data_IF_587914432140
#
_entry.id   IF_587914432140
#
_cell.length_a   1.000
_cell.length_b   1.000
_cell.length_c   1.000
_cell.angle_alpha   90.00
_cell.angle_beta   90.00
_cell.angle_gamma   90.00
#
_symmetry.space_group_name_H-M   'P 1'
#
loop_
_entity.id
_entity.type
_entity.pdbx_description
1 polymer ?
#
# COMPACT_ATOMS: atom_id res chain seq x y z
N UNK A 1 1.99 6.10 5.28
CA UNK A 1 1.63 7.55 4.84
C UNK A 1 0.24 6.41 3.30
N UNK A 2 -0.70 7.75 3.25
CA UNK A 2 -1.98 6.95 2.38
C UNK A 2 -2.04 8.65 0.98
N UNK A 3 -2.00 8.16 0.29
CA UNK A 3 -2.03 9.16 -0.53
C UNK A 3 -3.49 8.54 -1.67
N UNK A 4 -4.19 9.91 -1.55
CA UNK A 4 -5.50 9.16 -2.17
C UNK A 4 -5.23 10.02 -3.77
N UNK A 5 -6.11 9.33 -4.51
CA UNK A 5 -5.51 9.34 -6.25
C UNK A 5 -7.38 8.93 -6.99
N UNK A 6 -7.10 9.60 -8.12
CA UNK A 6 -8.34 9.64 -8.50
C UNK A 6 -8.62 8.04 -9.48
N UNK A 7 -9.82 7.65 -9.62
CA UNK A 7 -10.12 6.36 -10.02
C UNK A 7 -9.33 6.22 -11.49
N UNK A 8 -9.54 6.60 -12.13
CA UNK A 8 -8.40 6.42 -13.73
C UNK A 8 -7.53 6.26 -13.09
N UNK A 9 -6.44 7.24 -12.76
CA UNK A 9 -5.06 7.29 -12.12
C UNK A 9 -4.95 5.87 -11.42
N UNK A 10 -5.86 5.41 -10.35
CA UNK A 10 -5.76 4.22 -10.04
C UNK A 10 -5.82 3.14 -10.47
N UNK A 11 -6.60 3.02 -11.48
CA UNK A 11 -6.67 2.22 -12.43
C UNK A 11 -5.61 1.74 -13.25
N UNK A 12 -4.83 3.12 -14.11
CA UNK A 12 -3.59 3.25 -14.68
C UNK A 12 -2.48 2.20 -13.78
N UNK A 13 -2.01 2.82 -12.71
CA UNK A 13 -1.07 2.22 -11.70
C UNK A 13 -1.66 0.89 -11.36
N UNK A 14 -2.80 0.39 -11.35
CA UNK A 14 -2.85 -0.99 -11.14
C UNK A 14 -2.85 -1.79 -12.17
N UNK A 15 -3.05 -1.70 -13.19
CA UNK A 15 -2.63 -2.26 -14.56
C UNK A 15 -1.14 -2.48 -14.40
N UNK A 16 -0.51 -1.29 -14.61
CA UNK A 16 1.10 -1.27 -14.19
C UNK A 16 1.42 -1.86 -13.42
N UNK A 17 0.88 -2.04 -12.18
CA UNK A 17 1.49 -3.09 -11.16
C UNK A 17 1.24 -4.62 -11.50
N UNK A 18 0.23 -5.04 -12.50
CA UNK A 18 0.10 -6.44 -12.49
C UNK A 18 0.58 -6.82 -13.83
N UNK A 19 1.34 -5.85 -15.12
CA UNK A 19 2.01 -5.90 -15.55
C UNK A 19 1.31 -5.81 -17.22
N UNK A 20 -0.20 -5.60 -16.99
CA UNK A 20 -1.52 -6.31 -18.11
C UNK A 20 -1.04 -4.58 -18.95
N UNK A 21 -1.20 -4.91 -20.20
CA UNK A 21 -0.97 -3.92 -21.50
C UNK A 21 -2.27 -3.73 -21.68
N UNK A 22 -3.08 -2.61 -21.83
CA UNK A 22 -3.90 -1.83 -22.56
C UNK A 22 -3.60 -2.25 -24.20
N UNK A 23 -4.91 -2.17 -25.14
CA UNK A 23 -4.79 -2.65 -26.57
C UNK A 23 -4.00 -1.05 -27.02
N UNK A 24 -4.16 -0.31 -26.33
CA UNK A 24 -3.84 1.14 -26.86
C UNK A 24 -3.04 2.03 -25.86
N UNK A 25 -1.79 2.76 -25.90
CA UNK A 25 -1.39 3.50 -25.18
C UNK A 25 -2.24 4.35 -24.08
N UNK A 26 -2.09 4.37 -22.44
CA UNK A 26 -2.52 5.38 -22.00
C UNK A 26 -1.68 6.49 -21.52
N UNK A 27 -2.45 7.72 -21.20
CA UNK A 27 -1.52 9.02 -21.04
C UNK A 27 0.06 8.76 -20.52
N UNK A 28 0.31 7.66 -19.20
CA UNK A 28 1.48 7.32 -18.92
C UNK A 28 2.56 6.68 -19.34
N UNK A 29 1.58 5.77 -20.22
CA UNK A 29 2.32 5.06 -21.04
C UNK A 29 3.28 5.98 -22.27
N UNK A 30 2.36 6.33 -22.98
CA UNK A 30 2.62 7.81 -24.05
C UNK A 30 3.64 9.10 -23.23
N UNK A 31 3.91 9.15 -21.99
CA UNK A 31 4.82 9.87 -21.32
C UNK A 31 5.96 9.27 -21.07
N UNK A 32 6.02 7.91 -20.79
CA UNK A 32 6.75 7.33 -20.72
C UNK A 32 7.73 7.32 -21.98
N UNK A 33 7.04 6.66 -23.01
CA UNK A 33 7.37 6.68 -24.13
C UNK A 33 8.14 7.71 -25.14
N UNK A 34 7.92 9.27 -25.05
CA UNK A 34 8.22 9.84 -25.58
C UNK A 34 9.42 10.22 -25.00
N UNK A 35 9.53 10.06 -23.29
CA UNK A 35 10.25 10.20 -22.51
C UNK A 35 12.03 9.36 -23.03
N UNK A 36 11.59 7.53 -22.93
CA UNK A 36 12.39 7.32 -23.76
C UNK A 36 12.91 7.36 -24.77
N UNK A 37 12.00 7.49 -26.02
CA UNK A 37 12.62 8.00 -27.10
C UNK A 37 13.29 9.40 -26.91
N UNK A 38 13.05 10.15 -26.59
CA UNK A 38 13.90 11.50 -25.90
C UNK A 38 15.41 11.27 -25.56
N UNK A 39 15.51 10.26 -25.03
CA UNK A 39 16.77 9.70 -24.23
C UNK A 39 17.54 8.91 -24.81
N UNK A 40 16.91 8.01 -26.11
CA UNK A 40 17.35 7.44 -26.83
C UNK A 40 17.80 8.32 -28.38
N UNK A 41 17.19 9.31 -28.39
CA UNK A 41 17.98 10.48 -29.09
C UNK A 41 19.07 10.88 -29.18
N UNK A 42 19.28 11.39 -27.31
CA UNK A 42 20.20 11.86 -26.76
C UNK A 42 20.83 10.84 -25.99
N UNK A 43 21.51 10.01 -26.18
CA UNK A 43 22.52 9.01 -25.34
C UNK A 43 23.33 9.96 -24.54
N UNK A 44 23.57 9.89 -23.17
CA UNK A 44 24.00 10.60 -22.03
C UNK A 44 23.76 11.71 -21.59
N UNK A 45 22.62 12.44 -22.18
CA UNK A 45 21.83 13.63 -21.75
C UNK A 45 21.52 14.15 -20.83
N UNK A 46 20.00 12.67 -19.98
CA UNK A 46 19.33 12.19 -18.66
C UNK A 46 18.93 11.39 -19.06
N UNK A 47 18.17 10.68 -17.87
CA UNK A 47 17.29 10.17 -17.98
C UNK A 47 16.70 10.11 -16.22
N UNK A 48 15.74 9.50 -15.80
CA UNK A 48 14.78 10.01 -15.13
C UNK A 48 15.30 8.83 -13.65
N UNK A 49 16.09 9.80 -12.69
CA UNK A 49 17.16 8.95 -11.99
C UNK A 49 16.58 8.38 -10.58
N UNK A 50 15.41 9.35 -10.60
CA UNK A 50 14.32 9.14 -8.83
C UNK A 50 13.09 9.72 -8.82
N UNK A 51 12.31 9.49 -8.47
CA UNK A 51 11.05 10.17 -7.99
C UNK A 51 10.97 10.42 -6.32
N UNK A 52 10.50 11.57 -5.75
CA UNK A 52 10.65 11.53 -4.20
C UNK A 52 9.16 12.91 -4.03
N UNK A 53 8.42 12.43 -2.85
CA UNK A 53 7.53 13.04 -2.35
C UNK A 53 8.10 14.18 -1.55
N UNK A 54 8.42 15.36 -1.75
CA UNK A 54 9.10 16.81 -1.18
C UNK A 54 8.71 17.67 -0.31
N UNK A 55 7.15 17.75 -0.21
CA UNK A 55 6.22 18.77 0.67
C UNK A 55 5.01 18.02 0.40
N UNK A 56 4.22 18.66 2.06
CA UNK A 56 2.52 18.07 2.28
C UNK A 56 2.44 19.42 2.57
N UNK A 57 1.56 20.23 1.85
CA UNK A 57 1.22 21.30 1.93
C UNK A 57 -0.24 21.83 1.62
N UNK A 58 -1.06 22.17 2.56
CA UNK A 58 -2.61 22.47 2.62
C UNK A 58 -3.04 20.80 2.16
N UNK A 59 -2.74 19.90 2.87
CA UNK A 59 -3.15 18.30 2.16
C UNK A 59 -3.26 18.22 1.31
N UNK A 60 -2.28 18.44 0.21
CA UNK A 60 -1.44 18.43 -0.86
C UNK A 60 -0.17 17.48 -0.61
N UNK A 61 -0.34 16.83 -1.47
CA UNK A 61 1.59 15.97 -1.51
C UNK A 61 2.17 16.47 -2.86
N UNK A 62 3.42 16.82 -2.30
CA UNK A 62 3.91 17.58 -4.08
C UNK A 62 4.94 16.53 -4.80
N UNK A 63 5.32 15.91 -5.40
CA UNK A 63 6.40 15.30 -5.78
C UNK A 63 6.96 15.80 -6.83
N UNK A 64 8.18 15.20 -6.81
CA UNK A 64 9.29 15.63 -8.16
C UNK A 64 9.91 14.38 -8.92
N UNK A 65 10.03 14.64 -10.14
CA UNK A 65 10.97 13.76 -10.87
C UNK A 65 12.22 14.19 -11.11
N UNK A 66 13.20 13.58 -10.83
CA UNK A 66 14.33 13.89 -10.66
C UNK A 66 15.45 13.22 -11.87
N UNK A 67 15.98 14.54 -12.85
CA UNK A 67 16.60 13.78 -14.30
C UNK A 67 18.29 14.06 -13.91
N UNK A 68 18.56 13.37 -14.47
CA UNK A 68 20.33 13.57 -14.70
C UNK A 68 20.82 12.18 -14.92
N UNK A 69 22.49 11.97 -15.19
CA UNK A 69 23.04 11.47 -15.49
C UNK A 69 23.37 10.03 -14.82
N UNK A 70 22.63 8.56 -15.44
CA UNK A 70 22.62 7.60 -15.03
C UNK A 70 23.80 7.00 -14.13
N UNK A 71 25.36 7.23 -14.95
CA UNK A 71 26.06 6.39 -14.25
C UNK A 71 26.96 7.07 -12.89
N UNK A 72 26.71 8.65 -12.86
CA UNK A 72 26.99 9.63 -12.20
C UNK A 72 25.88 9.67 -10.55
N UNK A 73 24.78 9.19 -11.28
CA UNK A 73 23.64 10.06 -10.51
C UNK A 73 23.63 11.21 -9.95
N UNK A 74 24.35 12.12 -10.84
CA UNK A 74 24.47 13.20 -10.76
C UNK A 74 22.71 13.93 -11.21
N UNK A 75 21.68 14.82 -10.53
CA UNK A 75 20.51 15.29 -11.06
C UNK A 75 21.19 16.49 -12.01
N UNK A 76 20.51 16.79 -13.30
CA UNK A 76 20.90 17.79 -13.80
C UNK A 76 19.48 18.92 -13.84
N UNK A 77 17.94 18.47 -13.65
CA UNK A 77 17.42 19.43 -13.53
C UNK A 77 16.21 18.22 -12.92
N UNK A 78 15.19 18.80 -12.10
CA UNK A 78 13.80 18.37 -11.80
C UNK A 78 12.33 18.82 -12.59
N UNK A 79 11.50 18.29 -12.22
CA UNK A 79 10.47 18.74 -12.57
C UNK A 79 9.24 18.46 -11.26
N UNK A 80 8.06 19.50 -11.27
CA UNK A 80 7.35 19.30 -10.24
C UNK A 80 5.68 18.05 -11.11
N UNK A 81 6.03 17.62 -10.22
CA UNK A 81 4.32 16.16 -10.33
C UNK A 81 3.62 15.70 -9.31
N UNK A 82 2.50 15.44 -9.85
CA UNK A 82 1.59 14.53 -8.70
C UNK A 82 2.48 13.47 -8.14
N UNK A 83 2.25 12.82 -6.87
CA UNK A 83 2.65 11.76 -6.61
C UNK A 83 2.18 10.61 -7.10
N UNK A 84 1.16 10.47 -7.95
CA UNK A 84 0.37 9.37 -8.49
C UNK A 84 1.34 9.12 -9.69
N UNK A 85 1.55 10.30 -10.74
CA UNK A 85 2.05 10.29 -12.13
C UNK A 85 3.51 10.14 -11.33
N UNK A 86 4.00 10.23 -10.67
CA UNK A 86 5.73 10.06 -10.31
C UNK A 86 5.59 8.71 -9.82
N UNK A 87 4.57 7.48 -9.01
CA UNK A 87 5.10 6.41 -8.89
C UNK A 87 4.36 5.28 -9.76
N UNK A 88 3.75 5.45 -11.15
CA UNK A 88 3.43 5.23 -12.30
C UNK A 88 4.81 5.24 -13.01
N UNK A 89 5.32 6.42 -12.73
CA UNK A 89 6.86 6.66 -13.83
C UNK A 89 8.01 5.54 -13.12
N UNK A 90 8.04 5.85 -11.81
CA UNK A 90 8.80 5.05 -11.14
C UNK A 90 8.45 3.53 -11.17
N UNK A 91 7.79 3.18 -11.76
CA UNK A 91 7.03 1.84 -11.59
C UNK A 91 7.57 1.40 -13.23
N UNK A 92 7.42 1.89 -13.96
CA UNK A 92 7.59 1.88 -15.41
C UNK A 92 9.05 1.71 -15.84
N UNK A 93 10.12 3.02 -15.39
CA UNK A 93 11.57 3.04 -15.26
C UNK A 93 12.77 1.92 -14.41
N UNK A 94 11.36 1.77 -13.55
CA UNK A 94 12.20 0.97 -11.98
C UNK A 94 13.15 1.80 -11.75
N UNK A 95 12.87 3.02 -11.61
CA UNK A 95 14.11 4.14 -10.43
C UNK A 95 13.60 4.61 -9.33
N UNK A 96 13.99 4.50 -8.52
CA UNK A 96 13.70 4.13 -7.06
C UNK A 96 12.96 5.52 -6.76
N UNK A 97 11.98 5.21 -5.42
CA UNK A 97 11.07 6.22 -4.99
C UNK A 97 11.02 6.46 -3.78
N UNK A 98 11.44 8.08 -3.66
CA UNK A 98 11.49 8.03 -1.98
C UNK A 98 10.03 9.06 -1.57
N UNK A 99 10.33 9.66 0.02
CA UNK A 99 9.49 10.02 0.94
C UNK A 99 10.43 11.37 1.52
N UNK A 100 10.32 12.77 1.37
CA UNK A 100 11.20 13.29 2.23
C UNK A 100 11.21 12.95 4.15
N UNK A 101 11.93 13.08 4.54
CA UNK A 101 11.67 12.62 5.85
C UNK A 101 10.62 13.91 6.91
N UNK A 102 10.82 14.71 6.52
CA UNK A 102 9.82 15.70 6.97
C UNK A 102 8.26 15.11 6.94
N UNK A 103 7.76 14.95 5.17
CA UNK A 103 6.29 14.42 4.71
C UNK A 103 6.50 13.04 5.45
N UNK A 104 7.27 12.38 5.58
CA UNK A 104 6.89 10.94 6.39
C UNK A 104 6.53 11.40 7.77
N UNK A 105 7.08 12.12 8.91
CA UNK A 105 7.04 12.05 9.68
C UNK A 105 5.97 13.24 10.10
N UNK A 106 5.02 14.10 9.15
CA UNK A 106 3.72 14.54 9.38
C UNK A 106 2.75 13.30 8.93
N UNK A 107 2.96 12.81 8.02
CA UNK A 107 1.79 12.06 7.51
C UNK A 107 1.76 10.03 7.40
N UNK A 108 2.40 9.69 7.92
CA UNK A 108 2.76 8.20 8.03
C UNK A 108 1.98 7.94 9.31
N UNK A 109 1.60 6.81 8.87
CA UNK A 109 0.46 5.99 10.32
C UNK A 109 0.70 4.64 9.75
N UNK A 110 1.02 4.15 11.11
CA UNK A 110 1.43 2.76 11.33
C UNK A 110 -0.34 1.86 10.54
N UNK A 111 0.67 0.77 9.53
CA UNK A 111 -0.73 0.42 8.80
C UNK A 111 -1.92 -0.30 9.97
N UNK A 112 -1.56 -0.50 11.34
CA UNK A 112 -2.17 -1.46 12.21
C UNK A 112 -3.79 -0.33 11.90
N UNK A 113 -3.43 0.96 12.15
CA UNK A 113 -4.00 2.59 12.30
C UNK A 113 -4.43 3.13 11.00
N UNK A 114 -4.44 2.05 9.79
CA UNK A 114 -4.81 2.36 8.42
C UNK A 114 -6.41 2.28 8.57
N UNK A 115 -7.10 3.81 8.54
CA UNK A 115 -8.68 2.67 8.26
C UNK A 115 -8.43 2.39 6.91
N UNK A 116 -8.21 3.07 5.53
CA UNK A 116 -8.03 2.38 4.47
C UNK A 116 -7.93 0.52 4.60
N UNK A 117 -6.68 0.38 5.54
CA UNK A 117 -6.57 -1.04 6.10
C UNK A 117 -6.86 -1.45 6.59
N UNK A 118 -8.31 -1.42 7.40
CA UNK A 118 -8.96 -1.87 8.32
C UNK A 118 -10.17 -2.34 7.18
N UNK A 119 -10.43 -1.01 6.69
CA UNK A 119 -11.51 -1.67 5.68
C UNK A 119 -11.48 -2.63 4.68
N UNK A 120 -10.04 -2.51 4.01
CA UNK A 120 -9.75 -3.44 3.10
C UNK A 120 -10.16 -5.12 3.75
N UNK A 121 -9.06 -5.04 5.28
CA UNK A 121 -9.12 -6.06 5.83
C UNK A 121 -10.83 -7.03 6.04
N UNK A 122 -11.52 -6.13 6.34
CA UNK A 122 -13.00 -6.55 6.87
C UNK A 122 -13.98 -7.14 5.62
N UNK A 123 -13.40 -6.09 4.79
CA UNK A 123 -14.48 -6.65 3.67
C UNK A 123 -13.91 -7.60 2.98
N UNK A 124 -12.34 -8.22 2.97
CA UNK A 124 -11.69 -9.40 2.16
C UNK A 124 -12.34 -10.54 3.27
N UNK A 125 -12.55 -10.28 4.69
CA UNK A 125 -12.87 -11.29 5.51
C UNK A 125 -14.26 -11.74 5.42
N UNK A 126 -15.48 -10.34 5.33
CA UNK A 126 -16.95 -11.01 4.65
C UNK A 126 -16.94 -11.77 3.42
N UNK A 127 -16.17 -11.43 2.45
CA UNK A 127 -16.11 -12.21 0.87
C UNK A 127 -15.22 -13.58 1.71
N UNK A 128 -14.85 -13.78 2.19
CA UNK A 128 -14.26 -15.01 2.38
C UNK A 128 -15.06 -16.06 3.21
N UNK A 129 -15.97 -15.65 4.19
CA UNK A 129 -17.30 -15.49 5.00
C UNK A 129 -18.31 -15.78 4.00
N UNK A 130 -18.18 -15.41 3.05
CA UNK A 130 -19.45 -15.76 1.81
C UNK A 130 -19.41 -16.64 1.03
N UNK A 131 -17.83 -16.78 0.66
CA UNK A 131 -17.44 -17.88 -0.02
C UNK A 131 -17.89 -19.18 0.49
N UNK A 132 -17.48 -19.30 1.83
CA UNK A 132 -17.40 -20.39 2.34
C UNK A 132 -18.68 -20.82 2.55
N UNK A 133 -20.14 -20.12 2.60
CA UNK A 133 -21.63 -20.45 2.71
C UNK A 133 -21.83 -20.85 1.54
N UNK A 134 -21.35 -19.97 0.29
CA UNK A 134 -21.46 -21.17 -1.17
C UNK A 134 -21.32 -22.53 -1.06
N UNK A 135 -20.27 -22.87 -0.33
CA UNK A 135 -19.29 -23.95 -1.00
C UNK A 135 -20.41 -25.41 -0.13
N UNK A 136 -21.49 -24.68 1.00
CA UNK A 136 -21.76 -25.69 1.41
C UNK A 136 -23.55 -26.51 0.84
N UNK A 137 -23.72 -27.07 -0.70
CA UNK A 137 -24.67 -27.50 -0.90
C UNK A 137 -25.49 -28.00 0.13
N UNK A 138 -26.88 -27.53 0.17
CA UNK A 138 -28.03 -28.26 1.20
C UNK A 138 -28.10 -29.32 0.06
N UNK A 139 -28.43 -31.14 0.55
CA UNK A 139 -28.75 -31.72 -0.38
C UNK A 139 -29.93 -31.89 -0.44
N UNK A 140 -30.91 -31.25 -1.53
CA UNK A 140 -32.44 -31.38 -1.39
C UNK A 140 -32.62 -32.37 -2.54
N UNK A 141 -33.00 -33.87 -2.21
CA UNK A 141 -34.22 -34.89 -2.84
C UNK A 141 -34.75 -34.36 -3.89
N UNK A 142 -34.52 -34.96 -5.21
CA UNK A 142 -35.72 -35.10 -5.83
C UNK A 142 -36.58 -34.45 -6.94
N UNK A 143 -36.18 -34.91 -7.98
CA UNK A 143 -37.31 -34.95 -9.76
C UNK A 143 -38.00 -33.46 -9.54
N UNK A 144 -37.97 -32.41 -10.57
CA UNK A 144 -38.58 -32.74 -12.03
C UNK A 144 -38.29 -32.04 -12.81
N UNK A 145 -38.78 -32.93 -13.88
CA UNK A 145 -38.05 -32.00 -15.47
C UNK A 145 -39.11 -31.28 -16.19
N UNK A 146 -38.74 -30.51 -16.73
CA UNK A 146 -39.30 -29.89 -17.88
C UNK A 146 -38.55 -28.61 -18.33
N UNK A 147 -38.17 -29.15 -20.20
CA UNK A 147 -37.88 -27.80 -20.99
C UNK A 147 -38.90 -27.87 -22.11
N UNK A 148 -38.60 -26.34 -22.78
CA UNK A 148 -38.65 -24.62 -22.86
C UNK A 148 -39.78 -24.61 -24.26
N UNK A 149 -40.68 -23.66 -23.92
CA UNK A 149 -40.90 -22.63 -25.28
C UNK A 149 -40.58 -21.31 -25.41
N UNK A 150 -39.97 -21.61 -26.92
CA UNK A 150 -40.06 -19.74 -27.75
C UNK A 150 -41.50 -19.12 -28.52
N UNK A 151 -40.80 -17.88 -28.47
CA UNK A 151 -42.34 -17.08 -28.80
C UNK A 151 -41.72 -15.69 -28.21
N UNK A 152 -41.67 -14.50 -28.89
CA UNK A 152 -41.50 -14.50 -30.13
C UNK A 152 -42.56 -13.37 -30.28
N UNK A 153 -42.49 -12.12 -31.26
CA UNK A 153 -42.45 -10.58 -31.55
C UNK A 153 -42.32 -9.66 -30.68
N UNK A 154 -41.92 -8.71 -30.96
CA UNK A 154 -42.21 -7.84 -32.21
C UNK A 154 -42.93 -6.82 -31.58
N UNK A 155 -42.55 -5.29 -31.41
CA UNK A 155 -43.08 -4.01 -31.41
C UNK A 155 -42.38 -2.87 -31.73
N UNK A 156 -42.94 -1.99 -32.66
CA UNK A 156 -41.97 -0.63 -33.15
C UNK A 156 -42.62 0.56 -32.90
N UNK A 157 -42.19 1.76 -32.16
CA UNK A 157 -42.63 2.87 -32.84
C UNK A 157 -43.49 3.53 -31.90
N UNK A 158 -43.37 4.87 -31.60
CA UNK A 158 -43.07 5.54 -32.18
C UNK A 158 -43.70 7.28 -31.21
N UNK A 159 -42.80 8.15 -31.57
CA UNK A 159 -43.06 9.90 -31.37
C UNK A 159 -43.66 10.25 -30.43
N UNK A 160 -43.42 11.61 -29.95
CA UNK A 160 -43.27 12.74 -29.55
C UNK A 160 -42.88 13.14 -28.01
N UNK A 161 -42.64 14.12 -27.58
CA UNK A 161 -42.64 15.35 -27.78
C UNK A 161 -41.76 16.56 -27.37
N UNK A 162 -41.69 17.87 -27.66
CA UNK A 162 -40.91 18.47 -27.67
C UNK A 162 -41.52 19.33 -25.96
N UNK A 163 -40.75 19.81 -25.14
CA UNK A 163 -41.38 21.82 -24.90
C UNK A 163 -39.92 22.13 -23.99
N UNK A 164 -40.22 23.39 -23.70
CA UNK A 164 -38.95 24.33 -23.14
C UNK A 164 -38.59 24.74 -21.98
N UNK A 165 -37.90 25.57 -21.34
CA UNK A 165 -38.35 26.34 -20.20
C UNK A 165 -36.82 26.28 -19.09
N UNK A 166 -36.28 27.42 -19.48
CA UNK A 166 -35.40 27.70 -18.43
C UNK A 166 -35.48 27.71 -16.53
N UNK A 167 -34.45 27.84 -16.21
CA UNK A 167 -34.55 28.05 -14.84
C UNK A 167 -32.69 28.18 -14.11
N UNK A 168 -32.94 29.72 -13.77
CA UNK A 168 -31.58 29.98 -12.76
C UNK A 168 -31.87 29.77 -11.54
N UNK A 169 -30.86 29.51 -10.57
CA UNK A 169 -31.15 29.64 -9.42
C UNK A 169 -29.35 29.19 -8.83
N UNK A 170 -28.87 30.21 -8.16
CA UNK A 170 -26.98 30.16 -7.16
C UNK A 170 -27.65 29.70 -6.36
N UNK A 171 -26.39 30.09 -4.92
CA UNK A 171 -26.15 29.21 -4.01
C UNK A 171 -25.78 29.28 -3.10
N UNK A 172 -25.78 27.57 -2.78
CA UNK A 172 -25.33 27.55 -0.87
C UNK A 172 -23.90 27.29 -0.24
N UNK A 173 -23.71 27.54 0.55
CA UNK A 173 -22.51 27.92 1.29
C UNK A 173 -22.29 26.68 2.36
N UNK A 174 -20.72 26.44 2.35
CA UNK A 174 -20.79 25.15 3.66
C UNK A 174 -19.96 26.05 4.79
N UNK A 175 -19.88 25.76 6.22
CA UNK A 175 -19.42 26.67 6.87
C UNK A 175 -18.43 25.94 7.94
N UNK A 176 -16.96 25.89 7.67
CA UNK A 176 -15.93 25.80 8.93
C UNK A 176 -16.43 25.47 10.02
N UNK A 177 -15.26 24.64 10.94
CA UNK A 177 -15.49 24.31 12.20
C UNK A 177 -13.64 24.02 12.33
N UNK A 178 -12.88 24.78 12.91
CA UNK A 178 -11.58 25.03 13.37
C UNK A 178 -11.63 24.58 15.14
N UNK A 179 -10.97 23.99 15.54
CA UNK A 179 -10.59 23.49 16.82
C UNK A 179 -8.55 22.37 16.69
N UNK A 180 -7.97 23.36 16.94
CA UNK A 180 -7.32 23.88 18.54
C UNK A 180 -7.26 22.81 19.48
N UNK A 181 -5.80 21.92 20.06
CA UNK A 181 -4.68 22.39 21.20
C UNK A 181 -5.08 21.07 22.16
N UNK A 182 -3.89 21.14 22.50
CA UNK A 182 -3.49 19.89 23.82
C UNK A 182 -2.52 18.88 23.76
N UNK A 183 -1.86 19.20 24.61
CA UNK A 183 -0.73 17.96 24.72
C UNK A 183 -0.97 17.80 26.33
N UNK A 184 0.13 16.90 26.39
CA UNK A 184 0.39 15.69 27.87
C UNK A 184 1.60 14.61 27.56
N UNK A 185 2.61 14.38 28.55
CA UNK A 185 2.80 12.90 28.68
C UNK A 185 2.55 12.21 29.12
N UNK A 186 2.54 10.90 28.83
CA UNK A 186 2.43 9.73 29.40
C UNK A 186 3.57 8.53 28.62
N UNK A 187 4.53 8.04 29.23
CA UNK A 187 5.21 6.84 28.47
C UNK A 187 4.70 5.84 28.45
N UNK A 188 3.51 6.12 26.83
CA UNK A 188 2.90 4.77 26.77
C UNK A 188 3.72 4.20 24.97
N UNK A 189 4.79 3.63 25.55
CA UNK A 189 5.24 2.90 24.55
C UNK A 189 4.56 2.14 23.19
N UNK A 190 4.52 3.46 22.11
CA UNK A 190 3.83 3.13 20.80
C UNK A 190 3.96 1.72 20.79
N UNK A 191 2.97 0.95 20.14
CA UNK A 191 2.53 -0.74 20.09
C UNK A 191 3.47 -0.94 18.79
N UNK A 192 4.19 0.06 17.93
CA UNK A 192 4.85 -0.22 16.87
C UNK A 192 6.45 0.12 16.96
N UNK A 193 6.83 0.36 17.98
CA UNK A 193 8.16 0.55 18.30
C UNK A 193 9.09 -0.75 18.00
N UNK A 194 9.50 -0.57 16.65
CA UNK A 194 10.37 -1.84 16.36
C UNK A 194 11.50 -2.18 16.86
N UNK A 195 12.19 -1.18 17.53
CA UNK A 195 13.67 -0.62 18.30
C UNK A 195 12.87 -1.07 19.89
N UNK A 196 12.07 -0.60 20.88
CA UNK A 196 11.10 -0.96 21.67
C UNK A 196 11.40 -1.90 22.33
N UNK A 197 12.76 -2.41 23.27
CA UNK A 197 13.02 -3.58 24.19
C UNK A 197 11.66 -3.56 25.31
N UNK A 198 11.09 -4.78 25.50
CA UNK A 198 10.55 -4.54 26.57
C UNK A 198 11.17 -6.04 27.68
N UNK A 199 11.03 -5.82 28.80
CA UNK A 199 11.30 -6.69 29.90
C UNK A 199 11.77 -8.04 29.68
N UNK A 200 10.21 -9.07 28.54
CA UNK A 200 9.80 -10.29 28.72
C UNK A 200 9.97 -10.21 27.65
N UNK A 201 10.93 -10.11 26.58
CA UNK A 201 11.72 -10.00 25.01
C UNK A 201 12.54 -11.42 24.90
N UNK A 202 12.35 -12.73 24.72
CA UNK A 202 13.68 -12.90 24.17
C UNK A 202 14.83 -12.89 23.42
N UNK A 203 15.74 -13.43 24.21
CA UNK A 203 17.15 -12.69 23.71
C UNK A 203 17.74 -12.41 22.76
N UNK A 204 17.07 -13.29 21.97
CA UNK A 204 17.48 -13.44 20.26
C UNK A 204 16.82 -12.33 19.28
N UNK A 205 15.52 -11.98 20.17
CA UNK A 205 15.02 -11.01 19.62
C UNK A 205 15.27 -9.37 19.81
N UNK A 206 15.65 -9.59 21.27
CA UNK A 206 16.26 -8.14 21.93
C UNK A 206 17.61 -7.98 21.39
N UNK A 207 18.28 -9.05 20.67
CA UNK A 207 19.31 -8.91 20.00
C UNK A 207 19.41 -8.21 18.59
N UNK A 208 17.83 -8.69 17.89
CA UNK A 208 17.54 -8.23 16.49
C UNK A 208 17.06 -6.81 16.48
N UNK A 209 16.07 -6.47 17.51
CA UNK A 209 16.10 -5.07 17.81
C UNK A 209 16.77 -4.02 18.02
N UNK A 210 18.18 -4.75 18.66
CA UNK A 210 19.43 -3.75 19.04
C UNK A 210 20.15 -3.46 17.79
N UNK A 211 20.33 -4.59 16.91
CA UNK A 211 20.51 -4.54 15.83
C UNK A 211 20.22 -3.45 14.50
N UNK A 212 18.71 -3.81 14.72
CA UNK A 212 17.73 -2.98 13.81
C UNK A 212 17.42 -1.48 13.69
N UNK A 213 18.01 -1.17 15.44
CA UNK A 213 18.12 0.36 15.85
C UNK A 213 19.55 0.82 15.28
N UNK A 214 20.96 0.16 14.97
CA UNK A 214 21.93 0.65 14.88
C UNK A 214 21.46 0.47 13.57
N UNK A 215 21.25 -0.42 12.64
CA UNK A 215 21.13 -0.35 11.20
C UNK A 215 20.20 1.19 10.78
N UNK A 216 19.25 1.37 11.44
CA UNK A 216 18.03 2.57 11.19
C UNK A 216 18.80 3.74 11.32
N UNK A 217 20.04 3.56 12.77
CA UNK A 217 20.70 4.88 13.10
C UNK A 217 22.10 5.49 11.80
N UNK A 218 22.48 4.23 11.66
CA UNK A 218 23.60 4.45 10.21
C UNK A 218 23.14 4.60 8.74
N UNK A 219 21.91 4.87 8.84
CA UNK A 219 21.34 5.05 7.69
C UNK A 219 21.62 3.80 6.91
N UNK A 220 21.78 2.76 7.40
CA UNK A 220 21.76 1.17 6.49
C UNK A 220 20.52 0.43 6.54
N UNK A 221 20.09 1.34 5.40
CA UNK A 221 18.99 0.44 5.14
C UNK A 221 18.54 -0.82 4.67
N UNK A 222 19.27 -1.22 3.78
CA UNK A 222 19.30 -2.70 2.94
C UNK A 222 19.81 -3.27 4.52
N UNK A 223 20.73 -3.16 5.48
CA UNK A 223 20.71 -4.13 6.65
C UNK A 223 19.28 -3.90 7.43
N UNK A 224 18.98 -2.80 7.67
CA UNK A 224 17.15 -2.58 8.51
C UNK A 224 16.32 -3.62 7.51
N UNK A 225 16.02 -3.34 6.67
CA UNK A 225 15.33 -4.16 5.87
C UNK A 225 15.83 -6.23 6.30
N UNK A 226 16.59 -6.18 5.83
CA UNK A 226 16.94 -7.41 6.27
C UNK A 226 16.40 -8.09 7.75
N UNK A 227 16.60 -7.13 8.56
CA UNK A 227 16.84 -7.68 10.01
C UNK A 227 14.72 -7.29 10.55
N UNK A 228 14.74 -6.51 9.60
CA UNK A 228 12.82 -5.81 10.00
C UNK A 228 12.09 -7.40 9.41
N UNK A 229 12.67 -7.98 8.37
CA UNK A 229 11.92 -9.21 7.73
C UNK A 229 12.44 -10.27 8.03
N UNK A 230 13.57 -10.53 9.27
CA UNK A 230 13.53 -11.47 9.85
C UNK A 230 12.74 -12.60 10.09
N UNK A 231 12.78 -14.15 9.89
CA UNK A 231 11.46 -14.77 10.34
C UNK A 231 11.26 -14.56 12.10
N UNK A 232 11.97 -14.60 13.07
CA UNK A 232 11.72 -14.53 14.40
C UNK A 232 10.86 -12.82 14.52
N UNK A 233 11.23 -11.91 14.00
CA UNK A 233 10.90 -10.39 14.12
C UNK A 233 9.61 -10.73 13.43
N UNK A 234 9.30 -11.41 12.66
CA UNK A 234 8.24 -11.65 11.49
C UNK A 234 7.18 -12.22 12.85
N UNK A 235 7.17 -13.19 13.26
CA UNK A 235 6.38 -14.30 14.25
C UNK A 235 6.57 -13.39 15.75
N UNK A 236 7.60 -12.85 15.95
CA UNK A 236 7.44 -12.22 17.63
C UNK A 236 6.61 -10.86 16.80
N UNK A 237 6.41 -9.92 15.46
CA UNK A 237 5.32 -9.12 15.46
C UNK A 237 3.95 -10.12 15.72
N UNK A 238 3.69 -11.29 14.72
CA UNK A 238 2.08 -11.41 14.98
C UNK A 238 1.75 -12.06 16.24
N UNK A 239 2.58 -12.20 16.92
CA UNK A 239 2.26 -12.38 18.58
C UNK A 239 1.90 -11.82 19.37
N UNK A 240 2.58 -10.42 19.24
CA UNK A 240 1.87 -9.09 19.77
C UNK A 240 0.66 -8.75 19.43
N UNK A 241 0.83 -8.66 17.98
CA UNK A 241 -0.61 -8.71 17.28
C UNK A 241 -1.78 -9.53 18.04
N UNK A 242 -1.64 -10.10 17.77
CA UNK A 242 -2.48 -11.25 18.60
C UNK A 242 -3.04 -10.95 19.89
N UNK A 243 -1.76 -11.07 20.99
CA UNK A 243 -2.08 -10.46 22.24
C UNK A 243 -2.84 -8.89 22.21
N UNK A 244 -2.76 -8.02 21.73
CA UNK A 244 -3.33 -7.13 21.43
C UNK A 244 -4.97 -7.11 21.41
N UNK A 245 -5.14 -8.03 20.64
CA UNK A 245 -6.33 -8.54 19.69
C UNK A 245 -7.10 -9.49 21.26
N UNK A 246 -6.60 -10.06 21.86
CA UNK A 246 -7.58 -10.76 22.92
C UNK A 246 -7.28 -12.28 22.46
N UNK A 247 -6.86 -12.22 21.28
CA UNK A 247 -6.22 -13.65 20.87
C UNK A 247 -5.49 -14.89 21.43
N UNK A 248 -5.73 -14.59 22.82
CA UNK A 248 -4.62 -15.70 23.57
C UNK A 248 -3.86 -16.94 23.24
N UNK A 249 -4.83 -18.02 22.48
CA UNK A 249 -4.89 -19.17 22.25
C UNK A 249 -3.82 -19.34 21.12
N UNK A 250 -3.51 -17.88 20.15
CA UNK A 250 -3.49 -17.84 18.88
C UNK A 250 -1.79 -17.52 18.92
N UNK A 251 -1.48 -16.53 20.02
CA UNK A 251 -0.75 -15.82 20.20
C UNK A 251 0.67 -16.85 20.85
N UNK A 252 -0.37 -17.97 21.91
CA UNK A 252 0.44 -18.50 22.88
C UNK A 252 0.93 -20.16 21.37
N UNK A 253 0.39 -20.40 20.01
CA UNK A 253 0.39 -21.53 19.63
C UNK A 253 2.26 -20.48 18.91
N UNK A 254 2.04 -19.24 18.62
CA UNK A 254 2.69 -18.70 17.71
C UNK A 254 3.83 -19.09 18.53
N UNK A 255 4.19 -18.53 20.12
CA UNK A 255 5.01 -18.46 21.16
C UNK A 255 5.84 -19.76 20.78
N UNK A 256 5.13 -20.37 21.00
CA UNK A 256 5.93 -22.54 21.08
C UNK A 256 6.45 -22.39 19.58
N UNK A 257 5.79 -21.74 18.41
CA UNK A 257 6.56 -21.97 17.04
C UNK A 257 7.98 -21.05 17.61
N UNK A 258 8.02 -20.33 17.78
CA UNK A 258 8.96 -19.01 18.04
C UNK A 258 10.44 -19.85 18.67
N UNK A 259 9.71 -20.56 19.78
CA UNK A 259 10.63 -20.96 21.12
C UNK A 259 10.80 -21.86 20.60
N UNK A 260 10.14 -23.18 19.55
CA UNK A 260 10.90 -24.49 19.00
C UNK A 260 11.62 -24.22 17.48
N UNK A 261 11.53 -22.77 16.88
CA UNK A 261 12.59 -22.50 16.15
C UNK A 261 14.00 -22.25 16.56
N UNK A 262 14.26 -21.16 18.05
CA UNK A 262 15.15 -21.13 18.14
C UNK A 262 15.74 -21.85 18.75
N UNK A 263 15.17 -23.03 19.63
CA UNK A 263 15.66 -24.39 20.19
C UNK A 263 16.72 -25.04 18.67
N UNK A 264 15.62 -25.22 18.09
CA UNK A 264 16.07 -26.14 16.87
C UNK A 264 17.70 -25.17 16.21
N UNK A 265 17.48 -24.42 16.08
CA UNK A 265 18.61 -23.22 15.54
C UNK A 265 19.81 -23.29 16.20
N UNK A 266 19.61 -23.36 17.07
CA UNK A 266 20.85 -23.58 18.48
C UNK A 266 21.42 -24.87 18.45
N UNK A 267 20.39 -25.54 18.45
CA UNK A 267 21.27 -27.25 18.30
C UNK A 267 21.92 -27.61 17.19
N UNK A 268 21.47 -27.09 16.17
CA UNK A 268 21.79 -27.15 14.47
C UNK A 268 23.26 -26.53 15.00
N UNK A 269 23.78 -25.26 15.89
CA UNK A 269 24.46 -24.49 15.81
C UNK A 269 25.74 -24.86 16.54
N UNK A 270 25.18 -25.99 17.51
CA UNK A 270 25.95 -26.78 18.80
C UNK A 270 26.39 -27.92 18.22
N UNK A 271 25.68 -28.90 17.27
CA UNK A 271 26.45 -30.02 16.36
C UNK A 271 27.17 -29.81 15.28
N UNK A 272 27.13 -28.56 14.97
CA UNK A 272 28.21 -28.28 13.60
C UNK A 272 29.55 -27.55 14.23
N UNK A 273 29.74 -27.43 15.47
CA UNK A 273 31.46 -27.16 16.67
C UNK A 273 31.82 -28.86 16.47
#
# INVERSE_FOLDING_TARGET
MEIFVAGDTACNIYTQLHGQQSSRPMTHDLMYSLMERAGQLNPGHWQLLRVAVVALENDIFVGRLFFGDAATGTVMWDCDCRPSDGVYLSLRTQCPFFVARKVWEQAAVPIRESKVHLIAMHEAELAAVQQQQQQHPHPHAGHHQAQPHQGGASGSATTASMDTGGGRGGPTQVPDSSSSGGGGDASTSSPFEYTGIRPNDPDVIVLLKRELAIAVSEEDYAAAIRLRDHPYMQLYRRIEAFQQLGRANEAAALQRELASMITRNSDDAADAM
#
